data_IF_083028950203
#
_entry.id   IF_083028950203
#
_cell.length_a   1.000
_cell.length_b   1.000
_cell.length_c   1.000
_cell.angle_alpha   90.00
_cell.angle_beta   90.00
_cell.angle_gamma   90.00
#
_symmetry.space_group_name_H-M   'P 1'
#
loop_
_entity.id
_entity.type
_entity.pdbx_description
1 polymer ?
#
# COMPACT_ATOMS: atom_id res chain seq x y z
N UNK A 1 -14.60 23.85 -4.91
CA UNK A 1 -13.56 22.92 -3.98
C UNK A 1 -12.23 22.52 -5.00
N UNK A 2 -11.51 22.69 -4.78
CA UNK A 2 -10.18 22.45 -5.30
C UNK A 2 -9.69 21.03 -4.91
N UNK A 3 -9.78 19.90 -5.69
CA UNK A 3 -9.55 18.77 -5.05
C UNK A 3 -7.69 18.94 -5.09
N UNK A 4 -7.34 18.98 -3.66
CA UNK A 4 -5.44 18.73 -3.29
C UNK A 4 -5.32 17.76 -4.30
N UNK A 5 -4.45 17.54 -5.08
CA UNK A 5 -3.87 16.84 -5.86
C UNK A 5 -2.49 16.00 -5.36
N UNK A 6 -2.23 14.57 -4.38
CA UNK A 6 -1.20 14.50 -4.01
C UNK A 6 -0.26 13.98 -4.71
N UNK A 7 -0.52 13.20 -6.02
CA UNK A 7 0.29 12.42 -7.06
C UNK A 7 -0.24 13.25 -8.43
N UNK A 8 0.88 13.99 -9.23
CA UNK A 8 0.56 14.11 -10.68
C UNK A 8 1.56 13.26 -11.62
N UNK A 9 1.45 12.89 -12.50
CA UNK A 9 2.25 12.36 -13.41
C UNK A 9 1.15 12.83 -15.07
N UNK A 10 2.13 13.32 -15.98
CA UNK A 10 1.90 13.57 -16.84
C UNK A 10 3.17 12.86 -18.39
N UNK A 11 2.83 11.89 -19.14
CA UNK A 11 3.17 11.50 -20.58
C UNK A 11 4.57 10.87 -19.68
N UNK A 12 4.50 10.03 -18.70
CA UNK A 12 5.76 9.50 -17.70
C UNK A 12 6.36 7.98 -18.59
N UNK A 13 7.66 8.40 -18.89
CA UNK A 13 7.98 7.86 -19.92
C UNK A 13 9.65 6.87 -19.10
N UNK A 14 9.77 5.59 -19.20
CA UNK A 14 11.16 5.08 -18.93
C UNK A 14 11.24 3.13 -19.12
N UNK A 15 12.77 3.43 -19.97
CA UNK A 15 12.75 2.26 -20.96
C UNK A 15 14.30 1.66 -20.04
N UNK A 16 14.40 0.41 -20.47
CA UNK A 16 15.63 -0.34 -19.93
C UNK A 16 16.21 -1.00 -21.04
N UNK A 17 17.49 -0.36 -21.52
CA UNK A 17 17.89 -0.65 -22.90
C UNK A 17 16.37 -0.54 -23.88
N UNK A 18 16.08 -1.70 -24.54
CA UNK A 18 15.24 -1.21 -25.84
C UNK A 18 13.85 -1.63 -25.33
N UNK A 19 13.98 -2.08 -24.21
CA UNK A 19 12.52 -2.58 -23.36
C UNK A 19 11.91 -1.13 -22.62
N UNK A 20 10.77 -0.73 -23.38
CA UNK A 20 9.86 0.35 -22.82
C UNK A 20 8.67 -0.33 -22.32
N UNK A 21 9.28 0.85 -20.78
CA UNK A 21 8.72 0.11 -19.71
C UNK A 21 7.29 0.49 -19.40
N UNK A 22 7.64 2.08 -19.44
CA UNK A 22 6.56 2.89 -19.47
C UNK A 22 6.57 3.74 -20.51
N UNK A 23 5.04 4.06 -21.01
CA UNK A 23 4.67 4.32 -22.72
C UNK A 23 3.89 5.82 -22.46
N UNK A 24 4.23 7.07 -21.46
CA UNK A 24 3.40 8.14 -21.50
C UNK A 24 2.56 7.98 -20.44
N UNK A 25 2.98 7.43 -19.06
CA UNK A 25 1.79 7.45 -18.48
C UNK A 25 1.57 8.48 -17.78
N UNK A 26 -0.35 8.89 -17.52
CA UNK A 26 -0.52 10.15 -17.45
C UNK A 26 -1.42 9.56 -15.86
N UNK A 27 -1.43 9.98 -14.70
CA UNK A 27 -2.37 9.78 -13.61
C UNK A 27 -2.00 11.12 -12.71
N UNK A 28 -3.65 10.93 -11.80
CA UNK A 28 -3.69 11.49 -10.82
C UNK A 28 -4.53 11.35 -8.97
N UNK A 29 -3.65 11.20 -8.29
CA UNK A 29 -4.26 10.51 -6.90
C UNK A 29 -4.54 12.10 -6.47
N UNK A 30 -5.58 11.80 -5.64
CA UNK A 30 -6.17 12.83 -4.84
C UNK A 30 -5.70 12.78 -3.30
N UNK A 31 -5.35 13.69 -2.72
CA UNK A 31 -5.34 13.58 -0.99
C UNK A 31 -6.54 12.70 -0.57
N UNK A 32 -5.71 12.19 0.55
CA UNK A 32 -6.21 11.35 1.59
C UNK A 32 -7.31 10.20 0.78
N UNK A 33 -6.78 9.98 -0.25
CA UNK A 33 -7.88 8.86 -0.84
C UNK A 33 -6.64 7.58 -1.30
N UNK A 34 -7.23 6.49 -1.03
CA UNK A 34 -6.33 5.00 -1.79
C UNK A 34 -6.73 4.89 -3.10
N UNK A 35 -5.93 4.62 -4.09
CA UNK A 35 -5.91 4.67 -5.66
C UNK A 35 -4.90 3.47 -6.02
N UNK A 36 -5.39 2.69 -6.15
CA UNK A 36 -5.25 1.32 -6.59
C UNK A 36 -4.45 1.24 -8.20
N UNK A 37 -2.89 0.96 -8.33
CA UNK A 37 -2.87 0.79 -9.25
C UNK A 37 -2.45 -0.90 -9.92
N UNK A 38 -3.50 -1.04 -10.99
CA UNK A 38 -3.77 -2.79 -10.96
C UNK A 38 -3.40 -2.67 -12.46
N UNK A 39 -2.94 -3.97 -12.58
CA UNK A 39 -1.96 -4.28 -13.79
C UNK A 39 -0.76 -6.15 -13.70
N UNK A 40 -1.21 -6.57 -14.16
CA UNK A 40 -0.07 -8.38 -14.25
C UNK A 40 1.26 -7.44 -13.76
N UNK A 41 1.79 -8.82 -13.51
CA UNK A 41 3.24 -8.70 -13.37
C UNK A 41 3.98 -8.58 -15.00
N UNK A 42 5.20 -7.57 -14.49
CA UNK A 42 5.76 -6.73 -15.66
C UNK A 42 5.06 -5.13 -15.97
N UNK A 43 4.26 -5.17 -15.74
CA UNK A 43 3.28 -4.43 -16.48
C UNK A 43 3.89 -2.74 -16.38
N UNK A 44 4.77 -2.94 -15.14
CA UNK A 44 5.33 -1.57 -15.40
C UNK A 44 5.11 -0.72 -13.30
N UNK A 45 4.32 -1.51 -12.61
CA UNK A 45 4.29 -0.88 -11.61
C UNK A 45 5.14 -0.28 -10.74
N UNK A 46 5.99 -1.63 -9.99
CA UNK A 46 7.06 -1.07 -9.06
C UNK A 46 7.76 0.22 -9.70
N UNK A 47 8.04 -0.07 -11.37
CA UNK A 47 8.74 0.99 -11.57
C UNK A 47 8.32 2.68 -12.01
N UNK A 48 6.65 2.73 -11.67
CA UNK A 48 6.22 3.93 -11.60
C UNK A 48 6.66 4.30 -10.25
N UNK A 49 6.31 3.41 -9.15
CA UNK A 49 6.44 3.40 -7.78
C UNK A 49 7.64 4.05 -7.01
N UNK A 50 8.78 3.29 -7.93
CA UNK A 50 10.71 3.97 -7.65
C UNK A 50 10.94 5.21 -8.42
N UNK A 51 10.10 5.53 -9.92
CA UNK A 51 9.77 6.82 -9.90
C UNK A 51 9.81 7.81 -9.00
N UNK A 52 7.91 7.97 -8.68
CA UNK A 52 7.52 8.56 -7.55
C UNK A 52 8.21 8.39 -6.54
N UNK A 53 8.98 7.85 -5.74
CA UNK A 53 9.78 7.74 -4.28
C UNK A 53 11.07 7.76 -4.76
N UNK A 54 11.26 8.62 -6.13
CA UNK A 54 12.97 8.89 -6.32
C UNK A 54 13.87 7.95 -6.09
N UNK A 55 13.73 6.82 -6.32
CA UNK A 55 14.39 5.45 -6.68
C UNK A 55 15.06 5.50 -8.24
N UNK A 56 14.23 6.32 -9.08
CA UNK A 56 14.81 5.64 -10.55
C UNK A 56 14.31 7.39 -10.94
N UNK A 57 15.15 7.20 -11.75
CA UNK A 57 14.87 8.47 -13.09
C UNK A 57 14.06 8.02 -14.15
N UNK A 58 12.88 8.74 -14.19
CA UNK A 58 12.14 8.91 -15.28
C UNK A 58 13.47 9.17 -16.73
N UNK A 59 12.87 8.94 -18.17
CA UNK A 59 13.45 9.15 -19.55
C UNK A 59 12.38 10.16 -20.13
N UNK A 60 11.36 10.32 -19.33
CA UNK A 60 10.70 11.95 -19.99
C UNK A 60 9.42 11.81 -19.44
N UNK A 61 8.74 13.22 -19.53
CA UNK A 61 7.17 13.65 -18.65
C UNK A 61 7.75 14.29 -17.32
N UNK A 62 6.48 14.32 -16.64
CA UNK A 62 6.83 14.54 -15.50
C UNK A 62 6.24 14.03 -14.19
N UNK A 63 6.87 13.90 -13.13
CA UNK A 63 6.14 13.56 -11.86
C UNK A 63 6.29 14.24 -10.84
N UNK A 64 5.02 14.82 -10.12
CA UNK A 64 5.16 15.38 -8.40
C UNK A 64 4.31 15.46 -7.49
N UNK A 65 4.93 14.95 -6.61
CA UNK A 65 4.44 14.30 -5.33
C UNK A 65 4.13 15.25 -4.39
N UNK A 66 3.10 15.62 -3.78
CA UNK A 66 3.07 16.78 -2.86
C UNK A 66 3.26 17.98 -3.36
N UNK A 67 2.97 18.46 -4.62
CA UNK A 67 3.18 19.64 -5.27
C UNK A 67 4.70 19.74 -5.51
N UNK A 68 5.58 18.68 -5.36
CA UNK A 68 6.92 18.93 -5.59
C UNK A 68 7.96 18.11 -6.55
N UNK A 69 8.39 18.64 -7.43
CA UNK A 69 9.04 17.81 -8.65
C UNK A 69 9.81 16.66 -8.43
N UNK A 70 9.98 15.24 -9.00
CA UNK A 70 10.60 13.88 -8.46
C UNK A 70 12.22 14.06 -9.12
N UNK A 71 12.14 14.83 -9.79
CA UNK A 71 13.33 14.79 -10.47
C UNK A 71 14.49 15.94 -10.06
N UNK A 72 13.62 17.33 -9.44
CA UNK A 72 14.21 18.41 -9.35
C UNK A 72 14.53 18.75 -7.72
N UNK A 73 13.42 18.31 -7.25
CA UNK A 73 13.28 18.63 -5.72
C UNK A 73 13.07 16.96 -4.77
N UNK A 74 14.10 15.76 -5.27
CA UNK A 74 14.24 14.76 -4.62
C UNK A 74 13.68 14.10 -3.32
N UNK A 75 15.02 15.17 -2.38
CA UNK A 75 14.81 15.22 -1.00
C UNK A 75 13.66 15.79 -0.56
N UNK A 76 13.29 17.28 -0.54
CA UNK A 76 11.93 17.10 -0.19
C UNK A 76 10.92 16.41 -0.59
N UNK A 77 10.62 15.86 -1.85
CA UNK A 77 9.86 14.93 -1.87
C UNK A 77 9.76 13.71 -0.68
N UNK A 78 10.75 13.01 -0.37
CA UNK A 78 11.66 11.99 0.83
C UNK A 78 10.64 12.02 1.79
N UNK A 79 11.41 13.60 2.38
CA UNK A 79 10.53 13.93 3.75
C UNK A 79 8.79 13.70 3.53
N UNK A 80 8.26 13.92 2.54
CA UNK A 80 6.88 13.85 2.27
C UNK A 80 6.35 12.28 2.26
N UNK A 81 6.94 11.21 1.43
CA UNK A 81 6.64 10.22 1.25
C UNK A 81 7.31 8.99 2.28
N UNK A 82 6.63 8.07 2.21
CA UNK A 82 7.49 6.34 3.16
C UNK A 82 7.09 5.29 1.76
N UNK A 83 7.91 4.66 1.44
CA UNK A 83 7.69 3.20 0.97
C UNK A 83 7.85 2.06 1.50
N UNK A 84 6.95 1.09 1.22
CA UNK A 84 6.72 -0.16 1.49
C UNK A 84 7.08 -1.31 0.35
N UNK A 85 7.43 -1.83 0.48
CA UNK A 85 8.45 -2.92 -0.49
C UNK A 85 7.84 -4.14 -0.50
N UNK A 86 7.83 -4.56 -1.87
CA UNK A 86 6.96 -6.54 -1.89
C UNK A 86 7.37 -6.95 -0.72
N UNK A 87 8.67 -6.57 -0.13
CA UNK A 87 9.32 -7.57 0.71
C UNK A 87 9.04 -6.88 2.43
N UNK A 88 9.46 -7.11 3.10
CA UNK A 88 9.13 -6.16 4.37
C UNK A 88 10.79 -5.81 4.80
N UNK A 89 10.74 -4.58 4.74
CA UNK A 89 12.29 -4.38 5.31
C UNK A 89 12.36 -3.82 6.85
N UNK A 90 12.13 -5.42 6.95
CA UNK A 90 11.96 -5.51 8.68
C UNK A 90 13.43 -6.25 9.34
N UNK A 91 14.19 -5.92 10.50
CA UNK A 91 15.21 -6.80 10.90
C UNK A 91 14.82 -8.09 11.52
N UNK A 92 14.81 -8.99 11.43
CA UNK A 92 14.58 -10.19 11.91
C UNK A 92 15.67 -10.52 13.24
N UNK A 93 16.28 -9.92 13.48
CA UNK A 93 17.08 -10.32 14.59
C UNK A 93 17.04 -9.12 15.80
N UNK A 94 15.98 -8.16 15.14
CA UNK A 94 15.68 -6.93 16.50
C UNK A 94 14.13 -7.36 16.42
N UNK A 95 13.43 -6.85 18.01
CA UNK A 95 12.26 -7.01 18.12
C UNK A 95 11.40 -6.54 17.70
N UNK A 96 10.39 -6.26 17.40
CA UNK A 96 9.02 -5.07 16.92
C UNK A 96 9.35 -3.67 17.25
N UNK A 97 10.13 -3.50 18.61
CA UNK A 97 9.95 -2.67 19.32
C UNK A 97 11.36 -1.37 18.70
N UNK A 98 12.70 -2.32 18.81
CA UNK A 98 13.78 -1.71 18.62
C UNK A 98 13.91 -1.75 16.54
N UNK A 99 13.24 -2.30 15.82
CA UNK A 99 12.97 -1.72 14.58
C UNK A 99 12.04 -0.63 14.42
N UNK A 100 11.37 -0.29 15.28
CA UNK A 100 10.82 1.30 15.01
C UNK A 100 11.44 2.22 15.78
N UNK A 101 12.11 1.74 17.04
CA UNK A 101 13.19 2.81 17.30
C UNK A 101 14.08 2.95 16.65
N UNK A 102 14.76 2.28 15.16
CA UNK A 102 15.66 2.12 14.79
C UNK A 102 15.63 3.82 13.77
N UNK A 103 14.14 2.93 12.90
CA UNK A 103 13.76 3.78 11.87
C UNK A 103 13.13 5.66 12.76
N UNK A 104 12.87 5.38 13.67
CA UNK A 104 12.95 6.59 14.41
C UNK A 104 13.89 7.60 14.61
N UNK A 105 15.02 7.12 14.78
CA UNK A 105 16.39 7.85 15.16
C UNK A 105 17.03 7.99 13.54
N UNK A 106 17.08 7.56 12.51
CA UNK A 106 16.79 7.53 11.13
C UNK A 106 16.33 8.89 10.77
N UNK A 107 15.33 8.53 10.77
CA UNK A 107 14.81 9.95 10.65
C UNK A 107 14.60 11.04 11.68
N UNK A 108 15.35 10.85 12.77
CA UNK A 108 15.51 12.46 14.10
C UNK A 108 14.03 12.57 14.41
N UNK A 109 13.29 11.73 14.98
CA UNK A 109 12.34 11.95 15.22
C UNK A 109 12.62 11.81 16.74
N UNK A 110 11.81 13.20 17.77
CA UNK A 110 12.81 13.42 18.69
C UNK A 110 12.35 12.68 20.26
N UNK A 111 10.80 11.58 19.65
CA UNK A 111 10.80 10.42 21.14
C UNK A 111 10.68 9.55 20.26
N UNK A 112 11.96 8.34 19.78
CA UNK A 112 11.77 7.40 19.12
C UNK A 112 11.02 5.96 19.81
N UNK A 113 11.38 6.63 21.53
CA UNK A 113 10.73 5.13 22.31
C UNK A 113 9.27 5.93 22.26
N UNK A 114 8.62 6.84 22.29
CA UNK A 114 7.28 6.88 22.44
C UNK A 114 6.20 6.85 20.93
N UNK A 115 6.86 7.22 19.79
CA UNK A 115 6.65 6.38 18.81
C UNK A 115 6.89 5.45 18.64
N UNK A 116 7.47 4.54 18.76
CA UNK A 116 7.66 3.03 18.68
C UNK A 116 6.27 2.57 19.38
N UNK A 117 5.62 2.78 20.38
CA UNK A 117 4.61 2.45 21.63
C UNK A 117 3.43 2.33 20.86
N UNK A 118 3.46 3.94 20.35
CA UNK A 118 1.93 4.27 19.96
C UNK A 118 1.76 3.62 18.36
N UNK A 119 2.76 3.02 17.30
CA UNK A 119 2.80 2.38 16.56
C UNK A 119 2.79 1.03 16.65
N UNK A 120 3.10 0.44 17.52
CA UNK A 120 2.65 -1.13 18.51
C UNK A 120 1.67 -1.05 18.28
N UNK A 121 0.76 0.20 19.55
CA UNK A 121 -0.62 -0.29 20.04
C UNK A 121 -1.49 -0.08 18.86
N UNK A 122 -1.72 0.61 18.09
CA UNK A 122 -1.90 1.12 16.54
C UNK A 122 -1.88 -0.05 15.59
N UNK A 123 -0.72 -0.86 15.35
CA UNK A 123 -0.80 -2.04 14.68
C UNK A 123 -1.09 -3.28 15.85
N UNK A 124 -1.81 -3.33 16.54
CA UNK A 124 -2.08 -4.63 17.07
C UNK A 124 -0.95 -5.05 17.25
N UNK A 125 0.43 -5.20 17.90
CA UNK A 125 1.65 -5.26 18.50
C UNK A 125 2.45 -4.96 19.22
N UNK A 126 1.48 -4.53 20.39
CA UNK A 126 2.15 -4.67 21.86
C UNK A 126 2.80 -5.40 22.72
N UNK A 127 1.94 -6.45 22.20
CA UNK A 127 2.18 -7.62 22.67
C UNK A 127 3.42 -8.61 22.67
N UNK A 128 3.43 -8.34 21.04
CA UNK A 128 4.49 -8.88 20.60
C UNK A 128 5.95 -7.86 20.35
N UNK A 129 5.84 -6.96 20.87
CA UNK A 129 6.89 -5.65 20.61
C UNK A 129 7.93 -5.89 21.36
N UNK A 130 8.19 -6.93 22.13
CA UNK A 130 9.54 -7.23 22.82
C UNK A 130 10.08 -8.64 22.38
N UNK A 131 9.22 -8.97 21.44
CA UNK A 131 9.79 -10.70 20.49
C UNK A 131 10.81 -10.18 19.16
N UNK A 132 11.45 -11.02 18.78
CA UNK A 132 12.22 -10.78 17.89
C UNK A 132 11.34 -11.22 16.82
N UNK A 133 11.58 -10.68 15.59
CA UNK A 133 10.69 -10.48 14.20
C UNK A 133 11.01 -11.33 13.66
N UNK A 134 11.85 -12.68 13.82
CA UNK A 134 11.75 -14.02 13.28
C UNK A 134 10.78 -14.56 13.77
N UNK A 135 9.97 -14.60 15.12
CA UNK A 135 9.33 -15.35 15.59
C UNK A 135 7.76 -14.66 14.76
N UNK A 136 7.82 -13.79 14.24
CA UNK A 136 6.43 -13.43 14.09
C UNK A 136 5.76 -13.87 12.97
N UNK A 137 4.65 -13.81 12.31
CA UNK A 137 3.86 -14.11 11.62
C UNK A 137 3.90 -13.23 10.14
N UNK A 138 3.97 -13.76 8.88
CA UNK A 138 4.07 -12.83 7.56
C UNK A 138 3.07 -11.77 7.51
N UNK A 139 1.73 -11.46 8.74
CA UNK A 139 0.58 -10.57 8.41
C UNK A 139 1.06 -9.74 9.65
N UNK A 140 2.05 -10.51 10.74
CA UNK A 140 2.86 -9.28 11.71
C UNK A 140 3.61 -8.60 11.05
N UNK A 141 4.66 -9.69 10.55
CA UNK A 141 6.12 -8.18 9.44
C UNK A 141 5.43 -7.66 8.93
N UNK A 142 4.46 -7.73 7.91
CA UNK A 142 3.55 -6.71 7.65
C UNK A 142 3.03 -5.54 7.56
N UNK A 143 2.50 -5.99 9.01
CA UNK A 143 1.64 -5.29 9.94
C UNK A 143 2.94 -3.93 10.73
N UNK A 144 4.08 -4.69 11.14
CA UNK A 144 5.36 -4.18 11.56
C UNK A 144 5.88 -3.30 10.11
N UNK A 145 6.12 -3.66 9.21
CA UNK A 145 6.72 -2.80 8.02
C UNK A 145 6.25 -1.68 8.04
N UNK A 146 4.89 -1.84 7.43
CA UNK A 146 3.83 -0.42 7.04
C UNK A 146 3.57 0.32 8.66
N UNK A 147 3.77 -0.03 9.93
CA UNK A 147 4.00 0.54 11.11
C UNK A 147 5.49 1.68 11.01
N UNK A 148 6.87 0.96 10.60
CA UNK A 148 7.77 1.25 10.64
C UNK A 148 7.82 2.92 9.24
N UNK A 149 6.87 2.39 7.97
CA UNK A 149 6.51 3.81 7.25
C UNK A 149 5.96 4.85 7.56
N UNK A 150 5.27 4.50 8.62
CA UNK A 150 4.89 5.45 9.58
C UNK A 150 5.68 6.78 9.95
N UNK A 151 6.81 6.62 10.23
CA UNK A 151 7.93 6.77 11.36
C UNK A 151 7.94 8.51 10.34
N UNK A 152 7.60 9.20 11.03
CA UNK A 152 7.77 11.08 10.62
C UNK A 152 6.94 11.54 9.73
N UNK A 153 5.38 10.53 9.78
CA UNK A 153 3.97 11.09 9.08
C UNK A 153 4.15 11.23 7.59
N UNK A 154 4.53 10.32 7.15
CA UNK A 154 4.19 11.10 5.67
C UNK A 154 2.94 11.16 5.28
N UNK A 155 2.67 12.17 4.38
CA UNK A 155 1.44 12.41 3.61
C UNK A 155 1.16 11.82 2.06
N UNK A 156 2.28 10.86 1.73
CA UNK A 156 1.95 9.78 0.79
C UNK A 156 2.39 8.79 1.11
N UNK A 157 2.13 7.44 1.07
CA UNK A 157 2.30 5.56 1.35
C UNK A 157 2.24 5.14 0.34
N UNK A 158 3.32 4.70 -0.30
CA UNK A 158 3.75 3.90 -1.15
C UNK A 158 3.41 2.37 -0.58
N UNK A 159 2.50 1.86 -1.48
CA UNK A 159 2.20 0.20 -0.96
C UNK A 159 2.42 -0.86 -2.07
N UNK A 160 3.83 -1.40 -2.21
CA UNK A 160 4.33 -2.42 -3.02
C UNK A 160 3.65 -3.53 -3.58
N UNK A 161 2.70 -3.88 -3.72
CA UNK A 161 2.13 -5.50 -3.09
C UNK A 161 1.84 -5.87 -2.06
N UNK A 162 1.21 -5.25 -1.01
CA UNK A 162 0.85 -5.25 0.75
C UNK A 162 0.70 -6.45 1.00
N UNK A 163 -0.05 -7.24 0.14
CA UNK A 163 -0.83 -8.31 0.64
C UNK A 163 -0.38 -9.88 -0.40
N UNK A 164 0.70 -9.60 -0.88
CA UNK A 164 1.61 -10.96 -2.13
C UNK A 164 2.16 -11.75 -0.76
N UNK A 165 1.72 -12.82 -1.06
CA UNK A 165 2.06 -14.26 0.45
C UNK A 165 1.80 -14.25 1.63
N UNK A 166 0.13 -13.50 1.96
CA UNK A 166 -0.64 -13.45 3.06
C UNK A 166 -1.37 -14.61 2.51
N UNK A 167 -1.72 -15.27 3.92
CA UNK A 167 -3.13 -15.82 4.36
C UNK A 167 -3.84 -15.24 4.40
N UNK A 168 -5.12 -15.57 3.96
CA UNK A 168 -6.15 -14.98 3.60
C UNK A 168 -6.93 -13.71 5.19
N UNK A 169 -6.68 -14.80 6.54
CA UNK A 169 -6.98 -13.78 7.89
C UNK A 169 -5.46 -12.41 7.60
N UNK A 170 -4.61 -12.88 7.47
CA UNK A 170 -3.40 -11.82 7.38
C UNK A 170 -3.84 -11.10 6.75
N UNK A 171 -3.89 -11.40 5.02
CA UNK A 171 -4.52 -10.27 3.82
C UNK A 171 -6.00 -9.03 4.70
N UNK A 172 -6.78 -9.61 5.31
CA UNK A 172 -7.55 -8.63 5.83
C UNK A 172 -7.11 -7.89 7.00
N UNK A 173 -6.49 -8.35 7.64
CA UNK A 173 -5.86 -7.56 9.02
C UNK A 173 -5.29 -6.20 8.15
N UNK A 174 -4.50 -6.55 6.92
CA UNK A 174 -3.18 -5.26 6.65
C UNK A 174 -4.23 -4.66 6.06
N UNK A 175 -5.70 -5.46 5.25
CA UNK A 175 -6.66 -4.31 4.18
C UNK A 175 -7.40 -3.38 5.43
N UNK A 176 -7.77 -3.56 6.59
CA UNK A 176 -8.32 -2.75 7.85
C UNK A 176 -6.75 -1.80 8.18
N UNK A 177 -5.84 -2.27 7.94
CA UNK A 177 -4.57 -1.25 8.35
C UNK A 177 -4.77 -0.15 7.41
N UNK A 178 -4.72 -0.19 5.83
CA UNK A 178 -4.52 0.53 5.25
C UNK A 178 -5.97 1.18 4.87
N UNK A 179 -7.16 0.73 4.95
CA UNK A 179 -8.23 1.93 5.39
C UNK A 179 -8.08 3.24 6.40
N UNK A 180 -7.73 2.52 7.70
CA UNK A 180 -7.71 3.37 8.58
C UNK A 180 -6.85 4.52 8.76
N UNK A 181 -5.19 3.81 7.82
CA UNK A 181 -4.79 5.02 7.38
C UNK A 181 -5.35 6.04 6.23
N UNK A 182 -6.08 6.01 5.11
CA UNK A 182 -6.82 7.00 4.51
C UNK A 182 -7.72 7.73 5.28
N UNK A 183 -7.99 6.82 6.58
CA UNK A 183 -9.44 7.83 6.93
C UNK A 183 -8.44 8.78 8.09
N UNK A 184 -7.43 8.84 8.59
CA UNK A 184 -6.70 9.29 8.68
C UNK A 184 -5.75 10.67 8.27
N UNK A 185 -6.60 10.51 6.90
CA UNK A 185 -5.85 11.60 5.97
C UNK A 185 -4.58 10.78 4.92
N UNK A 186 -3.77 9.94 5.59
CA UNK A 186 -2.63 10.03 4.50
C UNK A 186 -3.00 9.34 3.40
N UNK A 187 -2.61 9.77 2.27
CA UNK A 187 -2.69 9.14 0.81
C UNK A 187 -1.79 8.26 0.51
N UNK A 188 -2.29 7.26 -0.43
CA UNK A 188 -1.96 6.08 -0.30
C UNK A 188 -1.93 5.50 -2.18
N UNK A 189 -0.69 5.08 -2.33
CA UNK A 189 -0.92 4.59 -3.49
C UNK A 189 -0.40 2.93 -3.21
N UNK A 190 -1.44 2.31 -3.87
CA UNK A 190 -1.08 1.00 -3.45
C UNK A 190 -1.10 -0.24 -5.36
N UNK A 191 -0.14 -0.63 -5.10
CA UNK A 191 0.13 -1.62 -6.85
C UNK A 191 -0.40 -3.03 -6.23
N UNK A 192 -0.93 -3.54 -6.94
CA UNK A 192 -1.72 -4.85 -7.37
C UNK A 192 -1.75 -5.78 -7.88
N UNK A 193 -1.93 -7.01 -8.36
CA UNK A 193 -2.51 -7.56 -9.32
C UNK A 193 -3.51 -8.46 -8.73
N UNK A 194 -4.05 -8.31 -7.82
CA UNK A 194 -5.20 -8.81 -7.06
C UNK A 194 -6.16 -8.27 -7.21
N UNK A 195 -7.48 -8.88 -8.07
CA UNK A 195 -8.58 -7.48 -8.52
C UNK A 195 -9.51 -6.95 -7.04
N UNK A 196 -9.87 -8.51 -6.48
CA UNK A 196 -10.32 -8.57 -4.94
C UNK A 196 -9.60 -7.23 -3.99
N UNK A 197 -8.52 -7.33 -3.72
CA UNK A 197 -7.46 -5.91 -2.54
C UNK A 197 -7.96 -4.59 -3.57
N UNK A 198 -8.08 -4.52 -5.00
CA UNK A 198 -8.38 -2.83 -5.51
C UNK A 198 -9.69 -2.82 -5.45
N UNK A 199 -10.93 -3.65 -5.78
CA UNK A 199 -12.12 -3.53 -5.23
C UNK A 199 -12.80 -3.17 -4.38
N UNK A 200 -11.71 -4.35 -2.79
CA UNK A 200 -12.27 -3.70 -1.51
C UNK A 200 -11.49 -2.03 -0.85
N UNK A 201 -10.38 -2.28 -1.56
CA UNK A 201 -9.53 -1.04 -1.02
C UNK A 201 -9.68 0.38 -1.81
N UNK A 202 -9.86 0.46 -2.90
CA UNK A 202 -9.38 1.61 -3.59
C UNK A 202 -10.94 2.46 -3.50
N UNK A 203 -10.52 3.71 -3.62
CA UNK A 203 -11.45 4.79 -3.83
C UNK A 203 -11.56 5.11 -5.22
N UNK A 204 -10.63 4.73 -6.11
CA UNK A 204 -10.11 5.05 -7.51
C UNK A 204 -9.25 3.62 -8.31
N UNK A 205 -9.27 3.48 -8.83
CA UNK A 205 -8.29 2.21 -9.69
C UNK A 205 -7.44 3.01 -10.72
N UNK A 206 -6.28 2.77 -11.41
CA UNK A 206 -5.90 2.59 -12.65
C UNK A 206 -5.15 1.49 -12.79
N UNK A 207 -5.43 1.08 -14.32
CA UNK A 207 -5.42 -0.16 -15.01
C UNK A 207 -4.06 0.01 -15.49
N UNK A 208 -3.15 -0.77 -15.20
CA UNK A 208 -1.53 -0.51 -15.99
C UNK A 208 -1.48 -1.98 -16.82
N UNK A 209 -1.41 -1.43 -18.45
CA UNK A 209 -1.16 -2.68 -19.26
C UNK A 209 -0.18 -2.16 -20.22
N UNK A 210 0.97 -3.01 -20.22
CA UNK A 210 1.99 -2.49 -21.57
C UNK A 210 2.84 -1.52 -21.26
N UNK A 211 2.19 -0.47 -19.68
CA UNK A 211 3.43 0.28 -19.47
C UNK A 211 2.56 1.76 -20.13
N UNK A 212 1.13 1.75 -20.18
CA UNK A 212 0.24 2.64 -20.11
C UNK A 212 -1.11 2.62 -19.23
N UNK A 213 -1.30 3.25 -18.81
CA UNK A 213 -2.89 3.73 -17.87
C UNK A 213 -4.12 3.42 -19.04
N UNK A 214 -4.47 2.29 -19.20
CA UNK A 214 -5.89 2.23 -20.03
C UNK A 214 -7.22 2.59 -19.93
N UNK A 215 -7.45 2.53 -18.45
CA UNK A 215 -8.73 3.68 -17.55
C UNK A 215 -8.17 3.76 -16.22
N UNK A 216 -9.03 5.01 -16.00
CA UNK A 216 -8.13 5.36 -14.32
C UNK A 216 -9.55 5.86 -13.90
N UNK A 217 -10.02 5.55 -12.58
CA UNK A 217 -11.70 5.60 -12.12
C UNK A 217 -11.97 5.34 -10.95
N UNK A 218 -13.23 5.65 -10.24
CA UNK A 218 -13.97 4.71 -9.38
C UNK A 218 -14.66 3.20 -9.91
N UNK A 219 -14.49 2.30 -8.96
CA UNK A 219 -14.72 1.11 -9.23
C UNK A 219 -16.32 0.97 -9.97
N UNK A 220 -17.30 1.77 -9.71
CA UNK A 220 -18.42 2.28 -10.57
C UNK A 220 -18.93 2.98 -11.63
N UNK A 221 -17.40 3.69 -12.20
CA UNK A 221 -16.89 4.19 -13.54
C UNK A 221 -16.88 3.10 -14.49
N UNK A 222 -15.36 2.26 -13.62
CA UNK A 222 -15.24 1.18 -14.24
C UNK A 222 -15.82 0.22 -14.82
N UNK A 223 -16.99 -0.10 -13.86
CA UNK A 223 -17.98 -1.10 -14.19
C UNK A 223 -18.85 -0.78 -15.43
N UNK A 224 -19.68 0.48 -15.15
CA UNK A 224 -20.30 1.18 -16.24
C UNK A 224 -19.36 1.16 -17.45
N UNK A 225 -17.95 1.19 -17.49
CA UNK A 225 -17.40 0.47 -18.94
C UNK A 225 -18.23 -0.78 -19.88
N UNK A 226 -18.30 -1.51 -18.83
CA UNK A 226 -18.89 -2.57 -19.51
C UNK A 226 -20.39 -2.85 -19.66
N UNK A 227 -21.07 -3.60 -21.09
CA UNK A 227 -22.69 -3.64 -20.84
C UNK A 227 -22.96 -3.90 -19.95
N UNK A 228 -24.22 -3.89 -19.01
CA UNK A 228 -25.14 -4.18 -18.44
C UNK A 228 -25.43 -6.07 -18.27
N UNK A 229 -25.00 -6.35 -17.29
CA UNK A 229 -24.31 -7.82 -17.02
C UNK A 229 -25.86 -8.19 -16.69
N UNK A 230 -26.72 -9.12 -17.72
CA UNK A 230 -27.81 -10.18 -17.66
C UNK A 230 -27.50 -10.41 -15.95
N UNK A 231 -28.34 -10.32 -15.85
CA UNK A 231 -28.68 -11.03 -13.72
C UNK A 231 -29.11 -12.38 -14.21
N UNK A 232 -27.59 -13.14 -13.75
CA UNK A 232 -27.76 -14.88 -13.74
C UNK A 232 -27.73 -14.80 -12.22
N UNK A 233 -28.53 -15.10 -11.36
CA UNK A 233 -29.05 -15.41 -10.37
C UNK A 233 -28.31 -16.59 -9.92
N UNK A 234 -26.78 -16.38 -9.63
CA UNK A 234 -26.27 -17.97 -9.74
C UNK A 234 -26.36 -17.66 -7.90
N UNK A 235 -26.84 -18.73 -7.30
CA UNK A 235 -26.24 -19.07 -5.78
C UNK A 235 -25.13 -18.93 -5.85
N UNK A 236 -24.43 -17.54 -4.97
CA UNK A 236 -22.93 -17.95 -4.35
C UNK A 236 -22.83 -18.85 -2.96
N UNK A 237 -22.41 -20.26 -3.38
CA UNK A 237 -21.70 -21.04 -2.68
C UNK A 237 -20.62 -20.54 -2.06
N UNK A 238 -20.89 -20.89 -0.42
CA UNK A 238 -19.65 -20.11 -0.25
C UNK A 238 -18.35 -21.18 -0.43
N UNK A 239 -17.12 -20.23 -0.63
CA UNK A 239 -15.69 -20.03 -1.11
C UNK A 239 -14.66 -20.68 0.17
N UNK A 240 -13.74 -21.75 0.26
CA UNK A 240 -13.28 -22.29 0.61
C UNK A 240 -12.63 -21.08 1.77
N UNK A 241 -12.22 -20.36 1.37
CA UNK A 241 -12.01 -19.21 2.12
C UNK A 241 -13.07 -18.51 3.10
N UNK A 242 -14.41 -18.54 2.66
CA UNK A 242 -15.59 -18.00 3.46
C UNK A 242 -15.52 -19.11 4.93
N UNK A 243 -15.40 -20.69 4.69
CA UNK A 243 -15.66 -21.27 5.47
C UNK A 243 -14.36 -21.45 6.11
N UNK A 244 -13.16 -21.07 5.10
CA UNK A 244 -11.60 -20.89 6.54
C UNK A 244 -11.79 -19.71 7.73
N UNK A 245 -12.18 -18.67 6.98
CA UNK A 245 -12.88 -17.34 8.01
C UNK A 245 -13.75 -17.34 8.87
N UNK A 246 -14.86 -18.86 8.70
CA UNK A 246 -15.87 -19.04 9.67
C UNK A 246 -15.50 -19.87 10.77
N UNK A 247 -14.90 -20.75 10.58
CA UNK A 247 -14.29 -21.81 11.19
C UNK A 247 -12.92 -21.31 12.44
N UNK A 248 -12.12 -20.31 11.78
CA UNK A 248 -10.84 -20.06 12.54
C UNK A 248 -11.30 -18.47 13.10
N UNK A 249 -12.30 -17.76 12.87
CA UNK A 249 -12.86 -16.72 13.27
C UNK A 249 -13.88 -16.55 14.94
N UNK A 250 -14.46 -18.08 15.18
CA UNK A 250 -14.97 -18.16 16.05
C UNK A 250 -14.22 -19.30 17.26
N UNK A 251 -12.79 -19.34 17.16
CA UNK A 251 -11.79 -19.70 17.73
C UNK A 251 -11.81 -19.01 19.06
N UNK A 252 -12.59 -18.04 19.54
CA UNK A 252 -12.22 -17.49 21.07
C UNK A 252 -12.77 -18.30 22.03
N UNK A 253 -11.80 -18.68 22.58
CA UNK A 253 -12.08 -19.27 24.21
C UNK A 253 -13.27 -18.26 25.00
N UNK A 254 -14.37 -19.11 25.19
CA UNK A 254 -15.24 -19.34 25.75
C UNK A 254 -14.92 -18.69 27.47
N UNK A 255 -14.84 -18.09 28.09
CA UNK A 255 -14.18 -17.97 29.43
C UNK A 255 -14.92 -18.74 30.42
N UNK A 256 -13.92 -19.42 31.19
CA UNK A 256 -14.58 -20.42 32.12
C UNK A 256 -15.09 -19.40 33.17
N UNK A 257 -16.22 -19.17 33.45
CA UNK A 257 -17.07 -18.83 34.75
C UNK A 257 -16.92 -20.32 35.66
N UNK A 258 -16.11 -20.35 36.66
CA UNK A 258 -17.01 -20.91 38.19
C UNK A 258 -15.76 -20.47 39.33
#
# INVERSE_FOLDING_TARGET
MTTNTAIEITGLTKSFGDNAVLKGVDLRVREGTIHALLGSNGAGKTTLVRILSTLLLADGGEARVCGRDVSTEPARVRESISLTGQFAAVDEVLTGRENLVLVAQLRHVADPGGIAEDLLARFDLTEAGARRVATYSGGMRRRLDIAMSLVGNPRVLFLDEPTTGLDPQSRLEVWRTVRELARQGTTLLLTTQHLDEAEELADAIAILHEGSIIVDGTLDELKALLPPAKVEYVQKQPTLEDIFLTLVGHTSPAGSDQ
#
